data_IF_356040052161
#
_entry.id   IF_356040052161
#
_cell.length_a   1.000
_cell.length_b   1.000
_cell.length_c   1.000
_cell.angle_alpha   90.00
_cell.angle_beta   90.00
_cell.angle_gamma   90.00
#
_symmetry.space_group_name_H-M   'P 1'
#
loop_
_entity.id
_entity.type
_entity.pdbx_description
1 polymer ?
#
# COMPACT_ATOMS: atom_id res chain seq x y z
N UNK A 1 14.52 28.07 -6.59
CA UNK A 1 13.40 28.59 -7.03
C UNK A 1 12.23 27.68 -7.19
N UNK A 2 11.21 27.84 -6.63
CA UNK A 2 9.86 26.85 -5.89
C UNK A 2 9.41 26.29 -7.50
N UNK A 3 9.35 24.59 -6.53
CA UNK A 3 8.79 23.96 -7.49
C UNK A 3 7.61 22.94 -7.25
N UNK A 4 6.77 22.37 -8.07
CA UNK A 4 5.63 21.59 -8.10
C UNK A 4 6.27 20.60 -7.71
N UNK A 5 5.13 19.62 -6.96
CA UNK A 5 5.13 17.52 -7.16
C UNK A 5 4.14 17.52 -6.59
N UNK A 6 3.71 16.54 -8.04
CA UNK A 6 2.17 15.92 -7.67
C UNK A 6 2.42 14.27 -7.22
N UNK A 7 1.71 14.24 -6.42
CA UNK A 7 1.12 12.65 -6.20
C UNK A 7 -0.34 12.09 -5.92
N UNK A 8 -0.65 11.04 -6.74
CA UNK A 8 -2.08 10.42 -6.75
C UNK A 8 -2.02 9.58 -5.67
N UNK A 9 -3.54 9.02 -5.59
CA UNK A 9 -3.99 7.91 -4.75
C UNK A 9 -5.51 7.47 -5.71
N UNK A 10 -5.71 6.13 -5.82
CA UNK A 10 -6.95 5.97 -5.80
C UNK A 10 -7.48 4.65 -4.56
N UNK A 11 -8.96 5.05 -4.96
CA UNK A 11 -9.90 4.01 -3.83
C UNK A 11 -9.43 2.79 -3.72
N UNK A 12 -9.52 2.20 -2.33
CA UNK A 12 -10.19 0.50 -2.40
C UNK A 12 -11.18 -0.12 -3.54
N UNK A 13 -11.97 1.08 -4.21
CA UNK A 13 -13.28 0.37 -5.42
C UNK A 13 -12.20 0.63 -6.62
N UNK A 14 -11.29 0.87 -6.87
CA UNK A 14 -10.20 0.81 -8.08
C UNK A 14 -10.37 -0.19 -8.51
N UNK A 15 -10.24 -0.73 -9.81
CA UNK A 15 -10.21 -1.88 -10.76
C UNK A 15 -9.11 -2.51 -10.00
N UNK A 16 -7.62 -1.92 -10.18
CA UNK A 16 -6.33 -2.35 -9.49
C UNK A 16 -6.55 -2.89 -8.29
N UNK A 17 -7.12 -2.23 -7.44
CA UNK A 17 -6.67 -2.44 -5.90
C UNK A 17 -7.87 -3.26 -5.42
N UNK A 18 -9.29 -3.03 -6.14
CA UNK A 18 -9.95 -4.88 -5.71
C UNK A 18 -9.03 -5.64 -6.20
N UNK A 19 -8.38 -5.96 -7.42
CA UNK A 19 -7.28 -7.23 -7.41
C UNK A 19 -6.30 -7.57 -6.32
N UNK A 20 -5.64 -6.44 -5.71
CA UNK A 20 -5.09 -6.48 -4.89
C UNK A 20 -5.53 -6.70 -3.65
N UNK A 21 -6.38 -6.29 -3.49
CA UNK A 21 -6.83 -6.85 -2.31
C UNK A 21 -7.68 -8.06 -2.01
N UNK A 22 -8.21 -8.79 -3.14
CA UNK A 22 -8.84 -10.09 -3.27
C UNK A 22 -7.34 -10.80 -3.24
N UNK A 23 -6.07 -10.62 -4.17
CA UNK A 23 -4.42 -11.06 -3.53
C UNK A 23 -4.61 -11.53 -2.57
N UNK A 24 -4.43 -10.04 -1.87
CA UNK A 24 -3.95 -10.39 -0.17
C UNK A 24 -4.84 -10.70 0.92
N UNK A 25 -6.20 -11.13 0.60
CA UNK A 25 -7.08 -11.95 1.17
C UNK A 25 -6.88 -13.28 0.96
N UNK A 26 -5.93 -13.87 -0.34
CA UNK A 26 -5.73 -15.34 0.20
C UNK A 26 -4.43 -15.33 0.37
N UNK A 27 -3.68 -14.34 0.47
CA UNK A 27 -2.13 -14.76 1.36
C UNK A 27 -2.85 -14.95 2.81
N UNK A 28 -3.47 -13.86 3.37
CA UNK A 28 -4.14 -14.29 4.61
C UNK A 28 -4.50 -15.51 4.78
N UNK A 29 -5.85 -15.64 4.42
CA UNK A 29 -6.23 -17.24 4.71
C UNK A 29 -5.29 -17.76 4.48
N UNK A 30 -4.76 -18.35 3.27
CA UNK A 30 -3.15 -19.48 3.14
C UNK A 30 -2.52 -19.10 4.45
N UNK A 31 -1.69 -17.95 4.84
CA UNK A 31 -1.07 -18.10 6.43
C UNK A 31 -1.84 -18.32 7.31
N UNK A 32 -2.97 -17.71 7.63
CA UNK A 32 -3.82 -18.16 8.72
C UNK A 32 -3.68 -19.58 9.11
N UNK A 33 -3.97 -20.61 7.85
CA UNK A 33 -4.39 -21.72 8.00
C UNK A 33 -3.22 -22.97 8.01
N UNK A 34 -1.93 -22.07 7.34
CA UNK A 34 -0.78 -23.05 7.27
C UNK A 34 0.43 -21.64 7.51
N UNK A 35 1.20 -20.92 8.11
CA UNK A 35 2.22 -20.31 8.11
C UNK A 35 3.19 -20.16 7.33
N UNK A 36 3.46 -21.75 6.88
CA UNK A 36 4.25 -22.28 5.75
C UNK A 36 3.92 -22.16 4.27
N UNK A 37 3.10 -21.55 3.88
CA UNK A 37 2.24 -21.45 2.58
C UNK A 37 2.89 -20.57 2.06
N UNK A 38 3.42 -21.07 0.37
CA UNK A 38 4.30 -20.24 -0.57
C UNK A 38 3.00 -19.89 -1.29
N UNK A 39 2.90 -18.26 -1.89
CA UNK A 39 1.62 -17.86 -2.50
C UNK A 39 2.24 -17.29 -3.61
N UNK A 40 1.91 -16.94 -4.46
CA UNK A 40 1.89 -16.02 -5.07
C UNK A 40 0.83 -16.34 -6.15
N UNK A 41 -0.26 -15.31 -6.13
CA UNK A 41 -1.49 -15.58 -6.21
C UNK A 41 -1.89 -13.70 -6.98
N UNK A 42 -2.11 -13.98 -8.53
CA UNK A 42 -2.41 -12.63 -9.32
C UNK A 42 -3.95 -12.70 -9.45
N UNK A 43 -4.36 -11.86 -9.70
CA UNK A 43 -6.40 -11.32 -9.68
C UNK A 43 -6.28 -10.38 -10.58
N UNK A 44 -6.95 -10.85 -11.67
CA UNK A 44 -7.80 -10.10 -13.04
C UNK A 44 -9.19 -9.84 -12.51
N UNK A 45 -9.80 -8.36 -12.68
CA UNK A 45 -10.96 -8.21 -12.23
C UNK A 45 -11.51 -7.25 -13.78
N UNK A 46 -12.66 -7.35 -14.37
CA UNK A 46 -13.40 -6.92 -15.46
C UNK A 46 -14.59 -7.16 -15.24
N UNK A 47 -15.53 -6.27 -15.92
CA UNK A 47 -17.21 -6.12 -16.57
C UNK A 47 -17.71 -7.93 -15.65
N UNK A 48 -18.23 -8.20 -14.60
CA UNK A 48 -18.98 -9.14 -14.18
C UNK A 48 -18.12 -10.45 -13.55
N UNK A 49 -16.57 -10.62 -13.73
CA UNK A 49 -15.58 -11.53 -14.11
C UNK A 49 -14.85 -11.24 -12.66
N UNK A 50 -14.26 -12.31 -12.62
CA UNK A 50 -13.08 -12.34 -11.27
C UNK A 50 -12.29 -13.47 -12.03
N UNK A 51 -11.20 -13.27 -12.29
CA UNK A 51 -9.62 -14.03 -12.62
C UNK A 51 -8.80 -14.94 -11.47
N UNK A 52 -8.24 -15.55 -10.89
CA UNK A 52 -7.22 -15.89 -10.13
C UNK A 52 -6.87 -16.84 -10.30
N UNK A 53 -5.23 -16.31 -10.34
CA UNK A 53 -4.30 -17.33 -11.28
C UNK A 53 -2.98 -17.13 -10.16
N UNK A 54 -1.98 -18.28 -10.39
CA UNK A 54 -1.03 -18.66 -9.51
C UNK A 54 -0.03 -19.38 -9.09
N UNK A 55 0.58 -19.54 -8.36
CA UNK A 55 1.33 -20.40 -7.75
C UNK A 55 1.04 -20.80 -6.29
N UNK A 56 0.50 -21.61 -5.79
CA UNK A 56 0.09 -22.33 -4.12
C UNK A 56 1.34 -23.25 -3.59
N UNK A 57 2.15 -23.30 -2.45
CA UNK A 57 2.15 -24.74 -1.71
C UNK A 57 1.81 -24.57 -0.54
N UNK A 58 0.96 -25.19 0.30
CA UNK A 58 0.54 -25.21 1.00
C UNK A 58 -0.48 -26.46 1.71
N UNK A 59 -0.70 -26.42 2.88
CA UNK A 59 -1.66 -27.50 3.18
C UNK A 59 -3.32 -27.12 3.81
N UNK A 60 -3.09 -25.80 3.56
CA UNK A 60 -4.62 -25.53 3.58
C UNK A 60 -5.48 -25.71 2.21
N UNK A 61 -6.79 -26.05 2.33
CA UNK A 61 -7.91 -26.35 1.47
C UNK A 61 -8.75 -24.64 1.56
N UNK A 62 -8.97 -23.52 0.24
CA UNK A 62 -9.50 -22.26 0.69
C UNK A 62 -10.53 -22.47 -0.25
N UNK A 63 -11.63 -22.35 0.00
CA UNK A 63 -12.76 -21.75 -1.03
C UNK A 63 -12.64 -20.16 -1.27
N UNK A 64 -11.45 -20.51 -2.34
CA UNK A 64 -10.87 -18.96 -2.85
C UNK A 64 -12.35 -18.63 -3.88
N UNK A 65 -13.18 -18.80 -4.23
CA UNK A 65 -14.42 -17.86 -4.63
C UNK A 65 -15.14 -17.55 -3.67
N UNK A 66 -15.47 -17.76 -2.60
CA UNK A 66 -15.92 -17.33 -1.26
C UNK A 66 -14.89 -15.93 -0.73
N UNK A 67 -13.54 -15.92 -0.59
CA UNK A 67 -13.06 -15.48 -0.25
C UNK A 67 -13.02 -13.90 -1.34
N UNK A 68 -12.88 -14.04 -2.99
CA UNK A 68 -12.99 -13.16 -3.26
C UNK A 68 -14.66 -12.13 -3.29
N UNK A 69 -15.53 -13.30 -3.68
CA UNK A 69 -16.64 -12.58 -3.37
C UNK A 69 -16.75 -11.62 -2.00
N UNK A 70 -16.15 -12.34 -0.93
CA UNK A 70 -16.39 -11.24 0.77
C UNK A 70 -15.67 -10.22 0.48
N UNK A 71 -14.68 -9.95 -0.65
CA UNK A 71 -13.28 -9.07 -0.64
C UNK A 71 -14.33 -7.83 -1.10
N UNK A 72 -15.16 -8.10 -2.23
CA UNK A 72 -15.74 -7.36 -3.38
C UNK A 72 -17.29 -6.94 -2.62
N UNK A 73 -17.52 -7.87 -1.81
CA UNK A 73 -19.52 -7.20 -1.18
C UNK A 73 -18.67 -6.04 -0.01
N UNK A 74 -17.54 -6.25 0.65
CA UNK A 74 -16.60 -5.39 1.88
C UNK A 74 -16.31 -4.00 1.19
N UNK A 75 -15.95 -4.34 0.02
CA UNK A 75 -15.66 -2.88 -1.37
C UNK A 75 -16.80 -2.23 -1.12
N UNK A 76 -17.66 -2.82 -1.23
CA UNK A 76 -19.25 -1.98 -1.27
C UNK A 76 -19.69 -2.68 -2.86
N UNK A 77 -19.22 -3.45 -3.68
CA UNK A 77 -19.51 -3.98 -5.24
C UNK A 77 -20.54 -5.04 -4.94
N UNK A 78 -21.78 -4.38 -4.33
CA UNK A 78 -22.74 -5.28 -3.96
C UNK A 78 -24.40 -4.95 -4.50
N UNK A 79 -24.43 -4.41 -6.16
CA UNK A 79 -25.37 -4.08 -6.57
C UNK A 79 -25.21 -4.23 -7.77
N UNK A 80 -26.56 -5.21 -8.50
CA UNK A 80 -26.02 -5.44 -10.06
C UNK A 80 -26.08 -4.54 -11.03
N UNK A 81 -26.39 -3.63 -10.79
CA UNK A 81 -26.23 -2.20 -11.63
C UNK A 81 -25.12 -1.84 -11.49
N UNK A 82 -24.04 -2.22 -10.83
CA UNK A 82 -22.65 -1.64 -11.05
C UNK A 82 -21.50 -2.77 -11.79
N UNK A 83 -22.67 -3.59 -12.65
CA UNK A 83 -22.34 -4.38 -13.37
C UNK A 83 -20.74 -5.34 -12.84
N UNK A 84 -20.60 -5.20 -11.78
CA UNK A 84 -19.42 -6.03 -11.28
C UNK A 84 -20.37 -6.07 -9.69
N UNK A 85 -20.47 -7.52 -9.39
CA UNK A 85 -21.12 -7.27 -7.58
C UNK A 85 -20.71 -8.66 -7.49
N UNK A 86 -20.33 -8.98 -6.03
CA UNK A 86 -19.64 -10.37 -5.31
C UNK A 86 -20.39 -11.55 -5.40
N UNK A 87 -22.14 -10.96 -5.20
CA UNK A 87 -22.52 -12.11 -5.73
C UNK A 87 -23.36 -12.76 -6.97
N UNK A 88 -23.11 -12.00 -8.15
CA UNK A 88 -23.58 -12.49 -8.93
C UNK A 88 -22.05 -12.50 -10.32
N UNK A 89 -21.45 -12.06 -9.92
CA UNK A 89 -19.74 -12.01 -11.09
C UNK A 89 -19.19 -13.33 -11.21
N UNK A 90 -18.66 -13.76 -12.17
CA UNK A 90 -18.18 -15.58 -12.45
C UNK A 90 -16.67 -14.92 -11.39
N UNK A 91 -16.31 -16.13 -10.74
CA UNK A 91 -15.20 -16.40 -9.80
C UNK A 91 -14.66 -17.59 -11.29
N UNK A 92 -12.67 -17.70 -11.83
CA UNK A 92 -12.62 -18.06 -12.15
C UNK A 92 -11.24 -18.94 -11.34
N UNK A 93 -10.70 -19.78 -11.33
CA UNK A 93 -9.43 -20.23 -10.98
C UNK A 93 -8.51 -20.94 -11.40
N UNK A 94 -7.03 -20.59 -11.63
CA UNK A 94 -6.19 -21.08 -12.40
C UNK A 94 -4.65 -21.12 -11.70
N UNK A 95 -5.59 -21.42 -10.42
CA UNK A 95 -4.58 -21.62 -9.35
C UNK A 95 -3.92 -22.88 -9.32
N UNK A 96 -2.52 -23.37 -9.40
CA UNK A 96 -1.87 -24.36 -9.27
C UNK A 96 -1.00 -24.95 -8.44
N UNK A 97 -0.37 -25.62 -8.04
CA UNK A 97 1.25 -26.45 -7.38
C UNK A 97 1.73 -25.66 -7.66
N UNK A 98 3.03 -25.09 -6.66
CA UNK A 98 4.57 -24.16 -7.18
C UNK A 98 4.88 -25.29 -7.98
N UNK A 99 5.83 -25.11 -8.55
CA UNK A 99 6.71 -25.72 -9.34
C UNK A 99 8.36 -26.55 -7.98
N UNK A 100 8.64 -27.31 -7.95
CA UNK A 100 9.76 -27.77 -7.42
C UNK A 100 11.41 -27.20 -7.58
N UNK A 101 11.51 -26.93 -9.28
CA UNK A 101 12.36 -26.07 -9.70
C UNK A 101 12.48 -24.81 -8.70
N UNK A 102 11.61 -24.06 -8.35
CA UNK A 102 12.03 -22.92 -8.09
C UNK A 102 12.26 -22.92 -6.27
N UNK A 103 11.33 -23.90 -5.76
CA UNK A 103 11.79 -24.08 -4.82
C UNK A 103 13.07 -24.34 -4.17
N UNK A 104 14.04 -24.91 -4.92
CA UNK A 104 15.27 -25.21 -4.77
C UNK A 104 16.18 -24.00 -4.19
N UNK A 105 15.95 -22.86 -4.62
CA UNK A 105 16.88 -21.74 -4.31
C UNK A 105 16.43 -21.03 -2.96
N UNK A 106 15.31 -21.42 -2.69
CA UNK A 106 15.06 -20.36 -1.10
C UNK A 106 14.76 -21.64 0.23
N UNK A 107 14.11 -22.78 -0.16
CA UNK A 107 14.15 -23.69 0.65
C UNK A 107 15.52 -24.50 1.00
N UNK A 108 15.70 -24.50 2.30
CA UNK A 108 17.41 -24.65 3.00
C UNK A 108 17.10 -25.49 4.16
N UNK A 109 18.22 -26.43 4.32
CA UNK A 109 18.10 -26.93 5.70
C UNK A 109 18.26 -26.35 7.32
N UNK A 110 18.78 -25.15 7.22
CA UNK A 110 18.59 -24.39 8.16
C UNK A 110 18.22 -23.18 7.93
N UNK A 111 17.24 -22.66 8.01
CA UNK A 111 15.73 -21.91 7.94
C UNK A 111 16.93 -20.66 7.61
N UNK A 112 18.07 -20.10 8.33
CA UNK A 112 18.92 -18.93 8.66
C UNK A 112 19.44 -19.08 7.22
N UNK A 113 19.85 -19.98 6.43
CA UNK A 113 20.15 -20.10 4.95
C UNK A 113 19.28 -19.41 3.82
N UNK A 114 17.73 -19.46 4.40
CA UNK A 114 16.78 -19.25 3.45
C UNK A 114 17.51 -18.06 2.08
N UNK A 115 17.67 -18.43 1.23
CA UNK A 115 17.91 -17.61 -0.22
C UNK A 115 17.03 -16.62 -0.69
N UNK A 116 17.41 -15.74 -0.98
CA UNK A 116 16.21 -14.92 -1.65
C UNK A 116 15.16 -15.52 -3.13
N UNK A 117 14.17 -15.72 -2.78
CA UNK A 117 13.33 -16.02 -3.69
C UNK A 117 13.21 -15.27 -5.23
N UNK A 118 13.73 -14.26 -5.34
CA UNK A 118 14.02 -13.76 -6.76
C UNK A 118 15.18 -12.50 -6.40
N UNK A 119 15.91 -12.16 -7.85
CA UNK A 119 16.96 -11.40 -7.58
C UNK A 119 16.21 -9.63 -7.79
N UNK A 120 16.14 -8.72 -7.20
CA UNK A 120 15.83 -7.85 -7.36
C UNK A 120 16.22 -6.43 -6.76
N UNK A 121 15.79 -4.94 -6.77
CA UNK A 121 16.30 -4.21 -5.92
C UNK A 121 14.72 -3.78 -5.18
N UNK A 122 15.39 -3.35 -3.90
CA UNK A 122 13.94 -2.79 -3.03
C UNK A 122 14.14 -1.65 -2.69
N UNK A 123 13.73 -0.51 -2.47
CA UNK A 123 13.69 0.69 -1.80
C UNK A 123 12.59 1.05 -0.54
N UNK A 124 13.40 1.50 0.39
CA UNK A 124 12.45 2.42 1.29
C UNK A 124 12.99 4.08 1.37
N UNK A 125 11.81 4.84 2.03
CA UNK A 125 12.15 6.05 1.74
C UNK A 125 11.31 6.43 3.38
N UNK A 126 12.15 7.75 3.75
CA UNK A 126 11.07 8.03 4.81
C UNK A 126 11.88 10.07 4.67
N UNK A 127 11.02 10.94 5.30
CA UNK A 127 10.68 12.14 5.06
C UNK A 127 9.79 12.70 6.20
N UNK A 128 10.79 13.93 7.37
CA UNK A 128 10.02 14.51 8.04
C UNK A 128 8.74 15.38 7.90
N UNK A 129 8.35 15.06 6.30
CA UNK A 129 7.28 16.12 6.38
C UNK A 129 6.19 15.50 6.76
N UNK A 130 5.82 14.50 7.17
CA UNK A 130 4.49 14.02 8.15
C UNK A 130 5.05 13.62 9.23
N UNK A 131 4.17 12.87 10.15
CA UNK A 131 4.20 12.88 11.30
C UNK A 131 4.52 10.97 11.30
N UNK A 132 4.08 10.24 10.30
CA UNK A 132 4.29 9.18 9.63
C UNK A 132 5.48 8.97 8.83
N UNK A 133 6.20 9.90 8.64
CA UNK A 133 7.69 9.95 8.03
C UNK A 133 6.79 9.46 6.36
N UNK A 134 5.99 9.94 6.10
CA UNK A 134 5.45 10.00 4.54
C UNK A 134 5.79 11.61 3.53
N UNK A 135 6.11 11.26 2.37
CA UNK A 135 5.97 12.56 1.41
C UNK A 135 3.90 13.20 1.96
N UNK A 136 4.18 13.92 1.96
CA UNK A 136 2.72 15.13 1.92
C UNK A 136 1.77 15.12 0.63
N UNK A 137 2.49 15.20 -0.01
CA UNK A 137 1.59 15.38 -1.26
C UNK A 137 0.52 13.69 -1.45
N UNK A 138 1.53 12.23 -0.95
CA UNK A 138 0.38 11.47 -1.36
C UNK A 138 -0.12 11.05 0.00
N UNK A 139 0.24 11.22 1.08
CA UNK A 139 -0.23 11.00 2.25
C UNK A 139 -1.83 12.29 2.34
N UNK A 140 -1.95 13.38 1.83
CA UNK A 140 -3.10 14.07 1.54
C UNK A 140 -3.42 13.33 0.63
N UNK A 141 -3.48 12.78 -0.43
CA UNK A 141 -4.18 12.05 -1.79
C UNK A 141 -4.68 10.82 -0.95
N UNK A 142 -3.97 10.30 -0.20
CA UNK A 142 -4.82 8.73 0.35
C UNK A 142 -5.85 9.28 2.03
N UNK A 143 -5.69 10.44 2.28
CA UNK A 143 -6.62 10.43 3.26
C UNK A 143 -7.75 11.56 2.75
N UNK A 144 -7.80 11.58 1.47
CA UNK A 144 -8.83 12.45 0.26
C UNK A 144 -9.68 11.05 0.33
N UNK A 145 -9.21 10.23 -0.20
CA UNK A 145 -9.73 8.63 -0.64
C UNK A 145 -10.12 8.08 0.47
N UNK A 146 -9.35 7.85 1.49
CA UNK A 146 -9.79 7.06 2.63
C UNK A 146 -11.16 7.92 3.39
N UNK A 147 -11.20 9.07 3.63
CA UNK A 147 -11.91 9.97 3.94
C UNK A 147 -13.87 10.06 2.95
N UNK A 148 -13.63 9.56 1.88
CA UNK A 148 -14.44 9.74 0.78
C UNK A 148 -14.76 8.47 0.77
N UNK A 149 -14.32 7.52 1.09
CA UNK A 149 -15.09 6.03 1.62
C UNK A 149 -15.88 6.05 2.72
N UNK A 150 -15.17 6.84 4.11
CA UNK A 150 -15.79 7.06 5.25
C UNK A 150 -17.54 7.30 4.93
N UNK A 151 -17.27 8.57 4.49
CA UNK A 151 -18.48 9.67 3.73
C UNK A 151 -19.26 8.66 3.23
N UNK A 152 -18.82 7.99 1.99
CA UNK A 152 -19.60 6.55 1.16
C UNK A 152 -20.52 5.78 2.22
N UNK A 153 -19.54 5.24 3.16
CA UNK A 153 -20.25 4.07 4.39
C UNK A 153 -21.05 4.79 5.46
N UNK A 154 -20.91 5.84 5.90
CA UNK A 154 -21.59 6.60 6.95
C UNK A 154 -23.32 6.90 5.92
N UNK A 155 -23.48 6.72 4.51
CA UNK A 155 -24.74 7.08 3.80
C UNK A 155 -25.27 8.21 4.41
N UNK A 156 -24.90 8.90 4.88
CA UNK A 156 -25.60 10.24 5.36
C UNK A 156 -25.34 11.75 4.53
N UNK A 157 -24.36 12.05 4.51
CA UNK A 157 -24.08 13.44 3.47
C UNK A 157 -24.10 13.46 2.58
N UNK A 158 -23.71 12.40 1.76
CA UNK A 158 -23.52 12.21 0.53
C UNK A 158 -23.67 10.66 -0.19
N UNK A 159 -25.19 10.50 -0.59
CA UNK A 159 -25.64 9.06 -0.75
C UNK A 159 -25.21 8.31 -1.53
N UNK A 160 -24.89 9.10 -2.60
CA UNK A 160 -24.72 9.42 -4.41
C UNK A 160 -23.04 8.48 -4.25
N UNK A 161 -22.47 8.46 -3.40
CA UNK A 161 -21.12 7.66 -3.67
C UNK A 161 -21.35 6.69 -4.44
N UNK A 162 -20.46 6.43 -4.92
CA UNK A 162 -19.59 4.30 -5.47
C UNK A 162 -18.23 4.30 -4.95
N UNK A 163 -17.87 2.73 -5.32
CA UNK A 163 -16.66 2.60 -4.58
C UNK A 163 -15.22 3.30 -5.23
N UNK A 164 -15.59 3.75 -6.75
CA UNK A 164 -14.45 3.61 -7.52
C UNK A 164 -14.19 4.95 -7.29
N UNK A 165 -12.83 5.73 -7.20
CA UNK A 165 -12.51 7.29 -7.17
C UNK A 165 -11.12 7.14 -7.17
N UNK A 166 -10.17 8.28 -7.74
CA UNK A 166 -8.44 8.80 -8.16
C UNK A 166 -8.81 10.17 -7.39
N UNK A 167 -7.82 10.47 -6.44
CA UNK A 167 -7.00 11.81 -6.47
C UNK A 167 -6.10 12.18 -6.66
N UNK A 168 -5.58 13.21 -6.76
CA UNK A 168 -4.20 13.40 -7.03
C UNK A 168 -4.16 15.31 -6.53
N UNK A 169 -3.01 15.01 -6.18
CA UNK A 169 -2.52 16.45 -5.05
C UNK A 169 -0.98 17.20 -5.59
N UNK A 170 -0.96 18.22 -5.75
CA UNK A 170 0.25 18.65 -5.95
C UNK A 170 0.46 20.15 -5.04
N UNK A 171 1.64 19.73 -4.83
CA UNK A 171 2.04 21.22 -4.05
C UNK A 171 3.52 21.65 -4.40
N UNK A 172 3.39 23.08 -4.30
CA UNK A 172 4.39 23.66 -4.17
C UNK A 172 5.51 23.95 -3.12
N UNK A 173 7.04 23.48 -3.00
CA UNK A 173 7.51 23.60 -2.72
C UNK A 173 8.59 24.82 -2.58
N UNK A 174 9.32 25.46 -1.62
CA UNK A 174 11.14 26.35 -1.75
C UNK A 174 11.97 25.54 -1.87
N UNK A 175 13.02 25.92 -2.08
CA UNK A 175 14.12 25.63 -2.07
C UNK A 175 14.87 24.82 -0.79
N UNK A 176 14.23 24.72 0.04
CA UNK A 176 14.42 23.92 1.18
C UNK A 176 13.89 22.75 1.40
N UNK A 177 13.04 22.48 0.17
CA UNK A 177 11.78 21.28 0.36
C UNK A 177 10.86 20.89 1.28
N UNK A 178 10.43 22.33 1.78
CA UNK A 178 9.36 22.48 2.64
C UNK A 178 8.08 22.64 1.69
N UNK A 179 6.79 22.51 2.18
CA UNK A 179 5.26 23.08 1.63
C UNK A 179 5.48 24.18 1.90
N UNK A 180 5.18 25.19 0.45
CA UNK A 180 4.31 26.52 1.06
C UNK A 180 3.11 26.44 0.35
N UNK A 181 2.39 25.68 -0.30
CA UNK A 181 0.97 25.76 -0.54
C UNK A 181 0.58 24.55 -1.13
N UNK A 182 -0.79 24.33 -1.37
CA UNK A 182 -1.49 23.49 -2.14
C UNK A 182 -2.04 23.72 -3.52
N UNK A 183 -1.34 23.65 -4.72
CA UNK A 183 -1.35 24.19 -6.15
C UNK A 183 -3.41 24.00 -6.38
N UNK A 184 -2.93 22.17 -6.34
CA UNK A 184 -4.16 22.31 -7.29
C UNK A 184 -4.56 20.39 -6.20
N UNK A 185 -5.77 20.34 -6.66
CA UNK A 185 -6.42 19.32 -5.83
C UNK A 185 -7.60 18.70 -7.17
N UNK A 186 -7.31 17.16 -7.55
CA UNK A 186 -7.98 16.85 -8.16
C UNK A 186 -9.08 15.42 -7.41
N UNK A 187 -9.99 15.48 -7.73
CA UNK A 187 -10.61 14.10 -7.15
C UNK A 187 -11.80 13.50 -8.71
N UNK A 188 -11.46 12.71 -8.97
CA UNK A 188 -13.10 11.85 -9.79
C UNK A 188 -13.48 10.83 -8.75
N UNK A 189 -14.99 10.76 -8.67
CA UNK A 189 -15.49 10.05 -8.13
C UNK A 189 -16.80 9.25 -8.62
N UNK A 190 -16.72 7.79 -8.96
CA UNK A 190 -17.79 7.41 -9.41
C UNK A 190 -18.93 7.58 -8.19
N UNK A 191 -20.20 7.69 -8.93
CA UNK A 191 -21.52 8.22 -8.14
C UNK A 191 -23.06 7.36 -8.99
N UNK A 192 -24.24 7.79 -8.57
CA UNK A 192 -25.31 7.24 -8.95
C UNK A 192 -25.82 8.73 -9.72
N UNK A 193 -26.39 7.95 -11.40
CA UNK A 193 -27.13 8.89 -11.88
C UNK A 193 -28.20 9.38 -11.39
N UNK A 194 -28.31 10.41 -10.31
CA UNK A 194 -29.04 10.75 -9.57
C UNK A 194 -29.95 12.10 -10.14
N UNK A 195 -29.75 13.22 -10.87
CA UNK A 195 -29.69 14.38 -11.90
C UNK A 195 -29.33 14.49 -12.89
N UNK A 196 -30.28 15.34 -13.59
CA UNK A 196 -29.27 16.61 -14.78
C UNK A 196 -28.06 16.48 -14.63
N UNK A 197 -27.08 16.21 -15.60
CA UNK A 197 -25.83 16.04 -15.64
C UNK A 197 -25.30 17.40 -14.93
N UNK A 198 -25.97 18.37 -15.43
CA UNK A 198 -25.53 19.82 -14.88
C UNK A 198 -25.32 20.13 -13.40
N UNK A 199 -26.55 20.00 -13.28
CA UNK A 199 -27.03 20.17 -11.59
C UNK A 199 -25.99 18.88 -10.69
N UNK A 200 -26.22 17.65 -11.16
CA UNK A 200 -25.66 16.41 -10.75
C UNK A 200 -23.96 17.03 -10.49
N UNK A 201 -23.57 17.47 -11.31
CA UNK A 201 -21.83 18.36 -11.26
C UNK A 201 -21.85 18.88 -10.36
N UNK A 202 -22.72 19.88 -10.54
CA UNK A 202 -22.50 20.98 -9.55
C UNK A 202 -22.64 20.60 -8.02
N UNK A 203 -23.67 19.77 -7.84
CA UNK A 203 -23.40 19.40 -6.92
C UNK A 203 -22.38 18.37 -5.95
N UNK A 204 -22.04 17.61 -7.03
CA UNK A 204 -20.46 16.50 -6.55
C UNK A 204 -19.18 18.09 -6.32
N UNK A 205 -19.55 18.57 -7.38
CA UNK A 205 -18.23 19.77 -6.39
C UNK A 205 -18.75 20.50 -5.45
N UNK A 206 -20.28 21.04 -4.90
CA UNK A 206 -20.34 21.93 -3.56
C UNK A 206 -20.44 20.53 -2.90
N UNK A 207 -20.42 19.21 -2.64
CA UNK A 207 -20.13 18.10 -1.62
C UNK A 207 -18.51 18.01 -1.47
N UNK A 208 -18.25 17.90 -2.32
CA UNK A 208 -16.55 17.86 -2.27
C UNK A 208 -16.06 18.50 -1.46
N UNK A 209 -16.07 20.03 -1.74
CA UNK A 209 -15.43 20.81 -1.30
C UNK A 209 -15.98 21.36 0.06
N UNK A 210 -17.24 21.24 0.00
CA UNK A 210 -17.74 21.95 1.89
C UNK A 210 -18.03 20.83 2.61
N UNK A 211 -17.87 19.50 2.23
CA UNK A 211 -17.69 18.41 3.28
C UNK A 211 -16.29 17.77 3.03
N UNK A 212 -15.96 16.76 2.06
CA UNK A 212 -14.85 16.47 2.32
C UNK A 212 -13.20 16.92 3.04
N UNK A 213 -13.26 18.45 1.73
CA UNK A 213 -12.16 19.09 2.39
C UNK A 213 -12.17 19.49 3.57
N UNK A 214 -13.03 19.51 4.38
CA UNK A 214 -12.57 20.30 6.00
C UNK A 214 -12.46 19.27 6.38
N UNK A 215 -13.20 18.07 6.10
CA UNK A 215 -12.73 17.17 6.81
C UNK A 215 -11.40 16.45 6.71
N UNK A 216 -10.76 16.57 5.57
CA UNK A 216 -9.06 16.08 5.50
C UNK A 216 -8.71 17.21 6.23
N UNK A 217 -8.86 18.74 6.21
CA UNK A 217 -7.96 19.84 6.44
C UNK A 217 -7.69 19.17 7.78
N UNK A 218 -9.11 18.94 8.37
CA UNK A 218 -9.10 18.73 10.00
C UNK A 218 -7.72 17.76 11.02
N UNK A 219 -7.74 17.05 9.96
CA UNK A 219 -6.82 15.72 10.33
C UNK A 219 -4.72 16.71 9.63
N UNK A 220 -5.03 17.42 9.30
CA UNK A 220 -3.41 18.20 8.96
C UNK A 220 -3.38 19.66 9.68
N UNK A 221 -3.86 19.96 11.15
CA UNK A 221 -3.75 20.60 11.76
C UNK A 221 -2.10 21.67 11.69
N UNK A 222 -0.90 20.91 11.67
CA UNK A 222 0.49 21.71 11.25
C UNK A 222 0.19 22.30 9.45
N UNK A 223 -0.86 21.91 8.86
CA UNK A 223 -0.70 22.16 7.50
C UNK A 223 -1.94 22.93 7.08
N UNK A 224 -2.98 23.36 8.15
CA UNK A 224 -3.90 23.68 8.10
C UNK A 224 -3.85 25.17 7.15
N UNK A 225 -3.00 25.71 6.83
CA UNK A 225 -2.91 27.01 6.41
C UNK A 225 -2.88 26.93 5.16
N UNK A 226 -2.34 25.42 4.36
CA UNK A 226 -2.26 24.87 3.24
C UNK A 226 -3.31 25.07 2.31
N UNK A 227 -4.50 25.00 2.93
CA UNK A 227 -5.67 24.56 2.40
C UNK A 227 -6.63 25.78 2.91
N UNK A 228 -6.13 26.87 1.34
CA UNK A 228 -6.81 28.35 1.31
C UNK A 228 -7.41 28.34 0.17
N UNK A 229 -7.82 29.48 -0.36
CA UNK A 229 -9.06 29.15 -1.23
C UNK A 229 -8.48 30.15 -2.26
N UNK A 230 -7.38 29.65 -3.12
CA UNK A 230 -6.28 29.63 -3.59
C UNK A 230 -6.01 28.18 -4.31
N UNK A 231 -6.57 27.26 -3.84
CA UNK A 231 -6.51 25.73 -4.31
C UNK A 231 -7.69 25.68 -5.68
N UNK A 232 -6.89 25.37 -6.70
CA UNK A 232 -7.47 24.94 -8.10
C UNK A 232 -7.94 23.79 -7.72
N UNK A 233 -9.71 23.91 -8.00
CA UNK A 233 -10.11 22.18 -7.65
C UNK A 233 -10.97 21.91 -9.05
N UNK A 234 -10.59 20.47 -9.47
CA UNK A 234 -10.68 19.64 -9.90
C UNK A 234 -11.43 18.42 -9.87
N UNK A 235 -12.61 18.51 -9.91
CA UNK A 235 -13.63 17.81 -9.23
C UNK A 235 -14.60 17.45 -10.69
N UNK A 236 -14.60 15.87 -10.50
CA UNK A 236 -14.83 15.26 -12.15
C UNK A 236 -14.90 15.85 -13.51
N UNK A 237 -13.57 16.33 -13.67
CA UNK A 237 -13.10 17.42 -14.73
C UNK A 237 -13.76 16.79 -16.05
N UNK A 238 -14.19 15.55 -16.34
CA UNK A 238 -14.49 14.85 -17.70
C UNK A 238 -16.04 14.55 -17.65
N UNK A 239 -16.13 15.13 -16.75
CA UNK A 239 -18.55 14.98 -16.27
C UNK A 239 -18.70 13.98 -15.87
N UNK A 240 -19.42 13.53 -15.82
CA UNK A 240 -20.40 12.12 -15.18
C UNK A 240 -19.67 11.02 -14.94
N UNK A 241 -19.06 9.99 -13.81
CA UNK A 241 -18.69 9.13 -13.61
C UNK A 241 -19.73 8.49 -13.24
N UNK A 242 -20.74 7.68 -14.03
CA UNK A 242 -21.40 6.67 -13.75
C UNK A 242 -21.19 5.36 -13.45
N UNK A 243 -20.44 5.06 -15.10
CA UNK A 243 -19.55 3.55 -15.08
C UNK A 243 -18.29 3.98 -15.13
N UNK A 244 -17.96 2.95 -13.37
CA UNK A 244 -16.50 3.08 -13.30
C UNK A 244 -16.41 1.90 -12.56
N UNK A 245 -15.15 1.33 -11.71
CA UNK A 245 -15.09 0.45 -10.74
C UNK A 245 -14.26 -0.91 -12.41
N UNK A 246 -14.35 -2.04 -11.95
CA UNK A 246 -14.14 -3.15 -12.94
C UNK A 246 -14.54 -3.23 -14.08
N UNK A 247 -16.12 -2.85 -13.80
CA UNK A 247 -17.00 -2.58 -14.95
C UNK A 247 -16.78 -1.61 -16.24
N UNK A 248 -16.19 -0.66 -15.88
CA UNK A 248 -15.31 0.95 -16.62
C UNK A 248 -14.07 0.53 -16.70
N UNK A 249 -12.82 -0.13 -16.29
CA UNK A 249 -11.66 -0.31 -16.90
C UNK A 249 -11.69 -2.16 -15.91
N UNK A 250 -10.55 -2.76 -16.68
CA UNK A 250 -10.15 -3.73 -16.30
C UNK A 250 -8.64 -3.33 -14.72
N UNK A 251 -9.06 -4.13 -13.70
CA UNK A 251 -8.08 -3.83 -13.33
C UNK A 251 -6.84 -5.49 -12.19
N UNK A 252 -5.69 -5.00 -12.48
CA UNK A 252 -5.02 -6.41 -12.21
C UNK A 252 -3.91 -6.34 -10.79
N UNK A 253 -4.19 -7.38 -10.28
CA UNK A 253 -2.94 -7.37 -9.19
C UNK A 253 -1.44 -6.92 -9.87
N UNK A 254 -0.62 -5.55 -8.58
CA UNK A 254 0.50 -4.81 -8.81
C UNK A 254 0.57 -3.65 -9.70
N UNK A 255 -0.45 -3.29 -10.43
CA UNK A 255 -0.68 -1.85 -10.95
C UNK A 255 -0.86 -0.58 -10.80
N UNK A 256 -0.61 -0.81 -8.99
CA UNK A 256 -1.01 0.65 -9.00
C UNK A 256 0.25 0.86 -7.65
N UNK A 257 1.61 0.08 -8.12
CA UNK A 257 2.98 0.49 -7.25
C UNK A 257 3.60 1.49 -6.55
N UNK A 258 3.18 2.53 -7.37
CA UNK A 258 3.29 3.70 -7.29
C UNK A 258 2.72 4.62 -5.99
N UNK A 259 0.87 3.90 -5.85
CA UNK A 259 0.32 4.38 -4.72
C UNK A 259 0.64 4.06 -3.39
N UNK A 260 0.75 2.37 -3.95
CA UNK A 260 1.12 1.72 -2.61
C UNK A 260 2.63 1.95 -2.22
N UNK A 261 3.56 2.59 -2.63
CA UNK A 261 4.62 3.27 -1.85
C UNK A 261 4.92 4.32 -1.75
N UNK A 262 5.89 5.84 -2.40
CA UNK A 262 5.66 7.22 -1.95
C UNK A 262 5.66 7.47 -2.98
N UNK A 263 4.64 7.24 -4.03
CA UNK A 263 3.52 8.48 -4.34
C UNK A 263 4.88 8.96 -5.54
N UNK A 264 6.13 8.43 -6.01
CA UNK A 264 6.98 9.16 -6.87
C UNK A 264 7.92 9.63 -6.34
N UNK A 265 8.06 9.79 -4.92
CA UNK A 265 9.13 10.77 -3.67
C UNK A 265 10.27 10.16 -3.83
N UNK A 266 9.65 8.86 -3.77
CA UNK A 266 10.83 7.32 -3.42
C UNK A 266 10.89 6.54 -4.58
N UNK A 267 12.22 6.30 -5.26
CA UNK A 267 12.17 5.18 -6.42
C UNK A 267 11.62 3.78 -5.81
N UNK A 268 11.04 2.89 -6.74
CA UNK A 268 10.71 1.61 -7.12
C UNK A 268 11.40 0.99 -7.54
N UNK A 269 11.31 -0.57 -7.26
CA UNK A 269 12.37 -2.06 -8.01
C UNK A 269 11.04 -2.27 -9.02
N UNK A 270 10.11 -1.84 -9.49
CA UNK A 270 9.34 -2.38 -10.14
C UNK A 270 8.73 -3.68 -9.99
N UNK A 271 8.68 -4.25 -8.74
CA UNK A 271 7.90 -5.36 -8.27
C UNK A 271 6.76 -5.03 -7.16
N UNK A 272 5.47 -6.13 -7.64
CA UNK A 272 4.40 -5.50 -7.35
C UNK A 272 4.56 -6.42 -5.68
N UNK A 273 3.65 -5.70 -4.19
CA UNK A 273 4.01 -6.28 -3.42
C UNK A 273 2.76 -7.35 -2.85
N UNK A 274 1.26 -7.00 -3.17
CA UNK A 274 -0.03 -7.50 -2.76
C UNK A 274 0.18 -9.45 -4.06
N UNK A 275 -0.12 -10.45 -3.10
CA UNK A 275 -0.11 -11.90 -4.08
C UNK A 275 0.99 -12.43 -3.60
N UNK A 276 1.94 -12.27 -2.97
CA UNK A 276 2.94 -12.39 -2.88
C UNK A 276 3.30 -12.62 -1.56
N UNK A 277 3.67 -13.90 -1.29
CA UNK A 277 3.97 -14.24 0.40
C UNK A 277 5.50 -13.78 0.98
N UNK A 278 5.86 -13.72 1.98
CA UNK A 278 6.69 -12.90 2.74
C UNK A 278 8.44 -13.80 2.10
N UNK A 279 8.34 -14.53 1.21
CA UNK A 279 9.50 -15.39 0.50
C UNK A 279 10.30 -14.76 -0.22
N UNK A 280 9.19 -13.80 -1.00
CA UNK A 280 9.22 -12.91 -2.12
C UNK A 280 10.11 -11.52 -1.81
N UNK A 281 11.29 -11.32 -1.67
CA UNK A 281 11.98 -10.00 -1.41
C UNK A 281 11.32 -8.69 -2.06
N UNK A 282 10.69 -8.82 -3.04
CA UNK A 282 10.11 -7.75 -3.53
C UNK A 282 8.95 -7.13 -2.24
N UNK A 283 8.53 -7.44 -1.46
CA UNK A 283 7.58 -7.40 -0.55
C UNK A 283 8.60 -7.28 0.67
N UNK A 284 8.83 -8.48 1.02
CA UNK A 284 9.80 -8.30 2.35
C UNK A 284 10.62 -7.31 2.59
N UNK A 285 11.55 -7.74 1.72
CA UNK A 285 12.88 -6.90 1.56
C UNK A 285 12.25 -5.23 1.74
N UNK A 286 11.49 -4.67 0.54
CA UNK A 286 10.72 -3.25 0.53
C UNK A 286 10.13 -2.50 2.19
N UNK A 287 9.49 -4.04 2.68
CA UNK A 287 8.88 -3.90 4.27
C UNK A 287 10.45 -3.21 5.14
N UNK A 288 11.69 -3.85 4.60
CA UNK A 288 12.36 -3.59 5.94
C UNK A 288 13.17 -2.62 5.67
N UNK A 289 13.35 -2.18 4.01
CA UNK A 289 13.77 -0.80 3.06
C UNK A 289 13.48 0.42 3.77
N UNK A 290 11.89 0.69 4.53
CA UNK A 290 10.99 1.45 4.71
C UNK A 290 10.91 1.45 6.14
N UNK A 291 11.47 0.32 7.10
CA UNK A 291 11.70 0.47 8.75
C UNK A 291 13.17 0.74 8.86
N UNK A 292 14.13 0.88 8.04
CA UNK A 292 15.73 1.53 8.29
C UNK A 292 15.25 2.94 7.61
N UNK A 293 15.08 3.17 6.52
CA UNK A 293 14.23 4.76 6.04
C UNK A 293 13.96 5.34 7.36
N UNK A 294 12.57 4.91 8.00
CA UNK A 294 12.07 5.46 8.83
C UNK A 294 12.09 5.55 10.10
N UNK A 295 13.52 4.97 10.91
CA UNK A 295 14.25 4.71 11.82
C UNK A 295 15.51 5.70 12.12
N UNK A 296 16.01 6.06 10.72
CA UNK A 296 16.89 6.57 10.37
C UNK A 296 16.19 8.34 10.70
N UNK A 297 15.38 8.41 9.90
CA UNK A 297 14.84 10.03 10.30
C UNK A 297 14.57 10.32 10.97
N UNK A 298 13.97 8.99 11.83
CA UNK A 298 13.54 9.39 13.71
C UNK A 298 14.10 9.31 14.26
N UNK A 299 15.65 8.84 14.16
CA UNK A 299 16.53 8.86 15.36
C UNK A 299 17.53 10.09 14.97
N UNK A 300 17.39 11.07 13.83
CA UNK A 300 17.95 12.75 13.50
C UNK A 300 18.89 12.09 12.45
N UNK A 301 19.69 11.51 11.74
CA UNK A 301 20.46 11.08 11.12
C UNK A 301 20.27 11.81 9.50
N UNK A 302 19.05 12.68 9.17
CA UNK A 302 19.03 13.31 7.91
C UNK A 302 17.15 13.25 8.36
N UNK A 303 16.92 14.30 7.19
CA UNK A 303 15.84 15.14 6.96
C UNK A 303 15.00 13.55 6.20
N UNK A 304 15.29 13.54 5.01
CA UNK A 304 14.97 12.49 4.40
C UNK A 304 16.06 11.52 4.12
N UNK A 305 15.38 10.53 3.35
CA UNK A 305 16.67 9.40 2.91
C UNK A 305 15.72 8.18 2.28
N UNK A 306 16.45 8.15 1.18
CA UNK A 306 16.21 7.03 0.12
C UNK A 306 16.68 5.28 0.61
N UNK A 307 16.76 4.45 0.43
CA UNK A 307 17.61 3.20 0.94
C UNK A 307 17.01 2.39 -0.03
N UNK A 308 18.30 1.46 -0.90
CA UNK A 308 18.25 0.31 -1.87
C UNK A 308 18.87 -0.65 -1.32
N UNK A 309 18.45 -1.83 -1.22
CA UNK A 309 18.60 -2.87 -1.44
C UNK A 309 18.42 -3.84 -2.39
N UNK A 310 19.33 -5.06 -2.76
CA UNK A 310 19.74 -5.66 -3.70
C UNK A 310 19.69 -7.41 -3.54
N UNK A 311 18.94 -7.94 -4.48
CA UNK A 311 19.40 -9.48 -3.81
C UNK A 311 19.72 -10.30 -5.08
N UNK A 312 20.51 -11.26 -5.28
CA UNK A 312 20.51 -12.11 -6.08
C UNK A 312 19.72 -13.31 -5.65
N UNK A 313 18.88 -13.94 -6.61
CA UNK A 313 18.46 -15.16 -6.33
C UNK A 313 19.06 -16.40 -5.49
N UNK A 314 18.35 -16.58 -4.74
CA UNK A 314 18.84 -18.21 -3.83
C UNK A 314 20.22 -17.95 -3.62
N UNK A 315 20.58 -16.39 -2.87
CA UNK A 315 21.44 -16.15 -2.12
C UNK A 315 21.07 -15.24 -0.85
N UNK A 316 21.27 -15.47 0.65
CA UNK A 316 21.04 -15.03 1.52
C UNK A 316 21.49 -13.74 1.49
N UNK A 317 22.53 -13.48 1.65
CA UNK A 317 23.11 -11.76 2.02
C UNK A 317 22.42 -11.20 0.76
N UNK A 318 22.49 -9.81 1.05
CA UNK A 318 22.04 -8.61 0.29
C UNK A 318 23.40 -8.64 -0.51
N UNK A 319 23.55 -8.34 -2.07
CA UNK A 319 24.71 -7.72 -2.86
C UNK A 319 25.23 -6.71 -2.50
N UNK A 320 24.08 -5.72 -2.45
CA UNK A 320 24.62 -4.20 -1.31
C UNK A 320 23.26 -3.70 -0.39
N UNK A 321 23.86 -2.43 0.24
CA UNK A 321 22.97 -1.41 0.89
C UNK A 321 23.50 0.15 0.08
N UNK A 322 22.56 0.73 -0.43
CA UNK A 322 23.09 2.23 -1.08
C UNK A 322 21.75 3.08 -0.41
N UNK A 323 22.55 4.25 0.45
CA UNK A 323 22.02 5.43 0.68
C UNK A 323 21.97 6.44 0.36
N UNK A 324 20.63 7.32 0.33
CA UNK A 324 20.95 8.89 0.11
C UNK A 324 20.08 9.48 0.64
N UNK A 325 20.53 10.52 1.01
CA UNK A 325 20.17 11.57 2.61
C UNK A 325 19.73 12.48 1.76
N UNK A 326 20.02 12.85 -0.06
CA UNK A 326 19.90 14.16 -0.51
C UNK A 326 20.23 15.17 -0.30
N UNK A 327 21.32 15.26 0.48
CA UNK A 327 21.85 16.36 1.42
C UNK A 327 21.81 16.63 2.47
N UNK A 328 20.19 16.05 3.29
CA UNK A 328 20.30 16.08 4.61
C UNK A 328 20.29 15.36 5.31
N UNK A 329 21.74 14.94 5.84
CA UNK A 329 22.62 14.36 6.20
C UNK A 329 22.74 15.50 7.44
N UNK A 330 22.89 14.89 9.00
CA UNK A 330 22.82 15.71 10.14
C UNK A 330 24.47 14.85 10.87
N UNK A 331 24.58 14.17 10.17
CA UNK A 331 26.03 13.39 11.35
C UNK A 331 27.17 13.72 11.19
N UNK A 332 27.07 14.46 10.36
CA UNK A 332 29.01 14.66 9.30
C UNK A 332 29.37 13.31 8.56
N UNK A 333 28.56 12.77 8.21
CA UNK A 333 28.98 11.13 7.48
C UNK A 333 28.54 11.64 6.19
N UNK A 334 29.40 10.91 5.35
CA UNK A 334 29.00 10.84 3.84
C UNK A 334 27.84 9.39 3.58
N UNK A 335 27.22 9.46 2.84
CA UNK A 335 25.98 8.33 2.28
C UNK A 335 26.46 6.93 2.15
N UNK A 336 27.71 7.08 1.80
CA UNK A 336 28.49 5.63 1.75
C UNK A 336 28.87 5.07 3.22
N UNK A 337 29.54 6.19 4.24
CA UNK A 337 29.22 5.86 5.53
C UNK A 337 28.57 5.71 6.41
N UNK A 338 27.43 6.16 6.41
CA UNK A 338 25.93 5.64 6.65
C UNK A 338 25.49 4.30 5.92
N UNK A 339 25.27 4.04 5.25
CA UNK A 339 25.39 2.45 4.42
C UNK A 339 25.94 1.56 5.04
N UNK A 340 27.18 2.04 5.44
CA UNK A 340 28.00 0.77 5.99
C UNK A 340 27.83 0.57 7.45
N UNK A 341 27.32 1.54 8.18
CA UNK A 341 26.63 1.48 9.63
C UNK A 341 24.94 0.62 9.61
N UNK A 342 24.26 1.47 8.42
CA UNK A 342 22.95 0.56 8.22
C UNK A 342 23.14 -1.03 8.48
N UNK A 343 24.36 -0.99 7.42
CA UNK A 343 24.69 -2.77 7.33
C UNK A 343 24.75 -3.71 8.65
N UNK A 344 25.83 -2.55 9.46
CA UNK A 344 26.02 -3.33 10.60
C UNK A 344 25.10 -3.12 11.63
N UNK A 345 23.77 -2.55 11.78
CA UNK A 345 22.53 -2.40 12.76
C UNK A 345 21.09 -3.37 11.95
N UNK A 346 21.26 -3.57 10.36
CA UNK A 346 20.06 -3.93 10.53
C UNK A 346 20.76 -5.10 9.45
N UNK A 347 20.09 -6.60 10.02
CA UNK A 347 20.05 -7.96 9.24
C UNK A 347 19.38 -8.06 8.05
N UNK A 348 19.69 -8.05 6.62
CA UNK A 348 18.77 -7.97 6.02
C UNK A 348 18.97 -9.13 5.09
N UNK A 349 18.95 -10.29 5.64
CA UNK A 349 18.60 -11.50 5.03
C UNK A 349 17.47 -11.87 5.59
N UNK A 350 16.62 -12.96 4.58
CA UNK A 350 15.06 -13.03 3.92
C UNK A 350 14.58 -13.33 5.21
N UNK A 351 15.29 -14.30 6.08
CA UNK A 351 14.65 -15.25 7.32
C UNK A 351 14.94 -14.07 8.51
N UNK A 352 15.96 -13.01 8.29
CA UNK A 352 15.47 -11.89 9.73
C UNK A 352 14.30 -10.99 9.42
N UNK A 353 14.36 -11.11 8.16
CA UNK A 353 13.15 -9.73 7.70
C UNK A 353 11.88 -10.31 8.21
N UNK A 354 11.77 -11.63 7.66
CA UNK A 354 10.48 -12.73 8.03
C UNK A 354 10.07 -12.97 9.38
N UNK A 355 11.36 -12.69 10.48
CA UNK A 355 11.28 -13.23 11.71
C UNK A 355 10.98 -12.01 12.05
N UNK A 356 11.76 -10.75 11.89
CA UNK A 356 11.46 -8.99 12.92
C UNK A 356 10.36 -9.03 12.56
N UNK A 357 9.49 -8.87 11.55
CA UNK A 357 8.37 -8.27 10.96
C UNK A 357 7.09 -9.31 11.17
N UNK A 358 7.21 -10.52 11.52
CA UNK A 358 6.25 -11.35 11.30
C UNK A 358 5.56 -11.61 10.75
N UNK A 359 6.28 -11.73 9.44
CA UNK A 359 5.83 -11.97 7.88
C UNK A 359 5.16 -13.18 7.99
N UNK A 360 5.56 -14.19 9.06
CA UNK A 360 4.29 -15.64 8.58
C UNK A 360 2.73 -15.19 8.99
N UNK A 361 2.24 -14.34 9.23
CA UNK A 361 1.38 -14.02 9.69
C UNK A 361 -0.07 -13.28 8.70
N UNK A 362 -1.27 -13.59 8.98
CA UNK A 362 -2.05 -12.66 8.21
C UNK A 362 -2.09 -11.20 8.30
N UNK A 363 -1.44 -10.52 7.98
CA UNK A 363 -1.26 -9.43 8.03
C UNK A 363 -1.34 -8.48 6.52
N UNK A 364 -1.31 -9.44 5.81
CA UNK A 364 -1.80 -8.34 4.36
C UNK A 364 -3.00 -7.77 3.56
N UNK A 365 -4.30 -8.11 4.10
CA UNK A 365 -5.46 -7.51 3.54
C UNK A 365 -5.44 -6.25 4.10
N UNK A 366 -4.85 -5.42 5.02
CA UNK A 366 -5.09 -4.34 5.65
C UNK A 366 -3.94 -3.34 4.71
N UNK A 367 -2.80 -4.22 3.99
CA UNK A 367 -2.27 -3.49 3.12
C UNK A 367 -2.55 -2.78 1.88
N UNK A 368 -3.39 -3.43 1.60
CA UNK A 368 -4.06 -3.53 -0.12
C UNK A 368 -4.64 -2.39 -0.78
N UNK A 369 -5.07 -1.46 0.00
CA UNK A 369 -5.16 -0.13 -0.22
C UNK A 369 -4.80 1.21 0.55
N UNK A 370 -4.99 1.93 -0.49
CA UNK A 370 -4.08 3.34 0.39
C UNK A 370 -3.09 3.31 1.34
N UNK A 371 -2.24 2.53 0.24
CA UNK A 371 -0.62 2.08 0.20
C UNK A 371 -0.26 1.44 1.31
N UNK A 372 0.89 0.74 1.43
CA UNK A 372 1.42 -0.18 1.88
C UNK A 372 2.48 0.52 3.48
N UNK A 373 2.86 1.95 3.34
CA UNK A 373 3.64 2.64 4.34
C UNK A 373 2.48 3.69 4.76
N UNK A 374 3.28 4.24 5.85
CA UNK A 374 2.37 4.82 6.72
C UNK A 374 1.65 4.60 8.15
N UNK A 375 1.03 3.69 7.80
CA UNK A 375 0.02 3.47 8.99
C UNK A 375 0.79 2.94 10.41
N UNK A 376 -0.18 2.98 11.69
CA UNK A 376 0.15 3.09 12.68
C UNK A 376 0.47 1.36 12.99
N UNK A 377 1.73 0.92 13.31
CA UNK A 377 1.77 -0.14 13.95
C UNK A 377 0.46 -0.65 14.97
N UNK A 378 -0.33 -1.72 15.17
CA UNK A 378 -1.69 -2.15 15.67
C UNK A 378 -1.77 -3.62 16.35
N UNK A 379 -2.40 -4.08 17.13
CA UNK A 379 -2.39 -5.69 17.15
C UNK A 379 -3.78 -5.56 17.23
N UNK A 380 -4.43 -6.35 16.17
CA UNK A 380 -5.91 -6.96 16.11
C UNK A 380 -6.14 -8.52 16.23
N UNK A 381 -7.35 -8.57 16.47
CA UNK A 381 -7.93 -10.05 16.43
C UNK A 381 -8.43 -10.31 15.12
N UNK A 382 -7.80 -11.12 14.03
CA UNK A 382 -8.91 -11.60 13.00
C UNK A 382 -9.32 -13.03 12.88
N UNK A 383 -10.53 -12.56 12.02
CA UNK A 383 -11.15 -14.20 12.08
C UNK A 383 -10.82 -14.73 10.74
N UNK A 384 -10.77 -15.68 10.53
CA UNK A 384 -11.15 -16.41 9.12
C UNK A 384 -11.40 -17.53 9.50
N UNK A 385 -12.29 -18.36 8.43
CA UNK A 385 -13.44 -19.80 8.42
C UNK A 385 -12.62 -20.44 7.59
N UNK A 386 -12.41 -22.24 7.92
CA UNK A 386 -12.52 -23.05 7.35
C UNK A 386 -13.43 -23.42 6.58
N UNK A 387 -13.17 -24.32 5.62
CA UNK A 387 -14.50 -24.92 4.61
C UNK A 387 -15.82 -25.52 5.10
N UNK A 388 -15.27 -26.09 6.77
CA UNK A 388 -16.46 -26.46 7.13
C UNK A 388 -17.37 -25.93 7.82
N UNK A 389 -16.61 -24.18 7.72
CA UNK A 389 -17.41 -22.86 8.72
C UNK A 389 -16.99 -23.15 9.90
N UNK A 390 -15.41 -23.31 10.59
CA UNK A 390 -15.25 -23.12 11.93
C UNK A 390 -14.19 -21.75 11.51
N UNK A 391 -14.67 -21.34 12.71
CA UNK A 391 -13.89 -19.58 12.94
C UNK A 391 -12.52 -19.96 13.78
N UNK A 392 -11.41 -19.60 12.78
CA UNK A 392 -10.25 -19.44 13.03
C UNK A 392 -9.77 -17.77 14.02
N UNK A 393 -9.58 -17.69 14.86
CA UNK A 393 -8.99 -15.81 15.56
C UNK A 393 -7.76 -16.47 15.51
N UNK A 394 -6.90 -15.31 14.80
CA UNK A 394 -5.60 -15.08 15.19
C UNK A 394 -5.20 -13.84 15.44
N UNK A 395 -4.38 -13.58 16.68
CA UNK A 395 -4.02 -12.47 17.01
C UNK A 395 -2.78 -11.87 16.44
N UNK A 396 -2.88 -10.63 16.01
CA UNK A 396 -1.44 -10.33 15.11
C UNK A 396 -1.57 -8.84 15.14
N UNK A 397 -0.10 -8.97 14.73
CA UNK A 397 0.85 -7.26 14.81
C UNK A 397 0.84 -6.84 12.99
N UNK A 398 -0.23 -5.73 13.12
CA UNK A 398 -0.51 -5.23 11.79
C UNK A 398 1.04 -4.33 11.59
N UNK A 399 1.29 -3.97 10.25
CA UNK A 399 2.30 -2.82 10.15
C UNK A 399 3.50 -2.52 10.80
N UNK A 400 4.09 -3.73 11.24
CA UNK A 400 5.12 -4.23 12.17
C UNK A 400 6.88 -3.76 10.97
N UNK A 401 6.93 -3.39 10.17
CA UNK A 401 7.53 -2.41 9.43
C UNK A 401 7.91 -0.91 9.94
N UNK A 402 6.92 -0.36 10.54
CA UNK A 402 6.52 0.92 10.57
C UNK A 402 7.26 1.63 11.92
N UNK A 403 7.12 0.48 12.64
CA UNK A 403 7.92 0.79 14.09
C UNK A 403 9.17 1.51 14.39
N UNK A 404 9.54 2.22 15.50
CA UNK A 404 10.46 2.92 15.19
C UNK A 404 11.19 2.25 16.63
N UNK A 405 11.28 1.38 16.51
CA UNK A 405 11.82 0.57 17.62
C UNK A 405 13.73 -0.19 17.56
N UNK A 406 14.05 0.89 16.78
CA UNK A 406 15.78 0.32 15.73
C UNK A 406 16.19 2.00 16.28
N UNK A 407 15.49 2.93 16.93
CA UNK A 407 15.85 4.54 16.77
C UNK A 407 17.14 4.49 18.03
N UNK A 408 16.84 3.86 19.24
CA UNK A 408 18.09 4.01 19.68
C UNK A 408 19.29 2.81 19.44
N UNK A 409 18.88 2.28 18.92
CA UNK A 409 20.10 1.20 18.26
C UNK A 409 21.10 2.06 17.58
N UNK A 410 19.90 3.11 16.26
CA UNK A 410 20.72 3.65 15.46
C UNK A 410 21.47 5.26 16.12
N UNK A 411 20.55 5.45 17.00
CA UNK A 411 21.12 6.66 17.91
C UNK A 411 22.57 6.17 18.60
N UNK A 412 22.96 5.46 19.06
CA UNK A 412 24.17 4.48 19.37
C UNK A 412 24.93 4.50 18.41
N UNK A 413 24.29 4.14 17.22
CA UNK A 413 25.36 3.80 16.19
C UNK A 413 26.52 5.06 15.58
N UNK A 414 25.17 6.09 15.95
CA UNK A 414 25.86 6.93 15.26
C UNK A 414 26.48 8.09 15.95
N UNK A 415 26.17 7.75 17.32
CA UNK A 415 26.72 8.71 18.36
C UNK A 415 26.17 10.02 18.52
N UNK A 416 24.72 10.18 18.61
CA UNK A 416 23.81 11.09 18.66
C UNK A 416 22.51 10.73 19.62
#
# INVERSE_FOLDING_TARGET
MPYLFTSESVSEGHPDKVADQISDALIDNFLASDPESKVACETLVTTGQVFLAGEVKSKAYLDVQKIARDVINKIGYNKSEYMFDGNSCGVLSAIHEQSPDINQGVDRKEKQEQGAGDQGMMFGYATVETANYMPLALDIAHALLIELAAIRRENQEIKYLRPDAKSQVTLEYNDNSQPTRIDSIVISTQHDDFDEEKVMLKKINDDIINILIPRVKAKYPKYAHLFNDDIKYHINPTGKFVIGGPHGDTGLTGRKIIVDTYGGKGAHGGGAFSGKDPSKVDRSAAYATRHIAKNLVAAGVCDEVLVQVSYAIGVAQPMGIYVNTYGSGRVGLSDGEIAKKVESIFDMTPYAIETRFKLRHPIYSETAAYGHFGKPSEKVTKSFYSPNGEELKVEVELFTWEKLDYVDKVKAAFGI
#
